data_IF_784894521297
#
_entry.id   IF_784894521297
#
_cell.length_a   1.000
_cell.length_b   1.000
_cell.length_c   1.000
_cell.angle_alpha   90.00
_cell.angle_beta   90.00
_cell.angle_gamma   90.00
#
_symmetry.space_group_name_H-M   'P 1'
#
loop_
_entity.id
_entity.type
_entity.pdbx_description
1 polymer ?
#
# COMPACT_ATOMS: atom_id res chain seq x y z
N UNK A 1 12.57 -36.08 -20.76
CA UNK A 1 12.55 -34.78 -21.23
C UNK A 1 11.85 -33.54 -20.07
N UNK A 2 13.42 -33.32 -19.63
CA UNK A 2 13.02 -31.77 -18.42
C UNK A 2 13.41 -30.72 -19.17
N UNK A 3 12.37 -29.78 -19.45
CA UNK A 3 12.60 -28.87 -20.47
C UNK A 3 12.02 -27.82 -19.49
N UNK A 4 13.71 -27.41 -19.11
CA UNK A 4 13.53 -26.35 -18.09
C UNK A 4 13.17 -24.75 -18.56
N UNK A 5 11.69 -24.19 -18.91
CA UNK A 5 11.58 -23.04 -19.24
C UNK A 5 12.58 -21.64 -18.51
N UNK A 6 13.38 -22.00 -18.72
CA UNK A 6 14.22 -20.78 -17.63
C UNK A 6 13.20 -19.36 -18.48
N UNK A 7 11.93 -19.06 -17.73
CA UNK A 7 11.04 -17.74 -18.39
C UNK A 7 11.54 -16.20 -17.41
N UNK A 8 12.20 -15.67 -17.70
CA UNK A 8 13.27 -15.06 -17.12
C UNK A 8 12.02 -13.51 -17.14
N UNK A 9 11.65 -13.43 -15.50
CA UNK A 9 10.52 -12.64 -15.51
C UNK A 9 11.46 -11.30 -15.22
N UNK A 10 10.42 -10.22 -15.01
CA UNK A 10 11.30 -8.59 -14.93
C UNK A 10 11.85 -8.68 -13.44
N UNK A 11 12.88 -8.14 -13.00
CA UNK A 11 12.93 -8.02 -11.52
C UNK A 11 13.13 -6.68 -11.17
N UNK A 12 13.59 -5.79 -12.00
CA UNK A 12 13.26 -4.51 -12.12
C UNK A 12 12.07 -3.38 -11.56
N UNK A 13 10.83 -3.58 -12.27
CA UNK A 13 9.49 -3.01 -12.37
C UNK A 13 8.39 -3.78 -12.83
N UNK A 14 7.41 -3.34 -12.06
CA UNK A 14 5.84 -3.77 -12.46
C UNK A 14 5.81 -2.71 -13.71
N UNK A 15 5.66 -3.26 -14.60
CA UNK A 15 5.18 -2.35 -16.40
C UNK A 15 3.53 -2.12 -15.93
N UNK A 16 3.35 -0.63 -15.95
CA UNK A 16 1.74 -0.02 -15.86
C UNK A 16 0.94 -0.73 -16.91
N UNK A 17 1.88 -1.52 -18.87
CA UNK A 17 1.02 -2.38 -19.30
C UNK A 17 0.77 -3.62 -18.85
N UNK A 18 1.17 -3.94 -17.94
CA UNK A 18 0.78 -5.84 -17.73
C UNK A 18 -0.60 -5.39 -16.66
N UNK A 19 -1.65 -5.80 -17.56
CA UNK A 19 -3.14 -5.93 -17.49
C UNK A 19 -3.27 -7.01 -16.28
N UNK A 20 -2.95 -6.87 -15.23
CA UNK A 20 -3.26 -7.68 -13.98
C UNK A 20 -4.45 -7.67 -13.84
N UNK A 21 -5.77 -7.58 -14.20
CA UNK A 21 -6.72 -7.70 -13.71
C UNK A 21 -7.53 -7.53 -12.41
N UNK A 22 -6.84 -6.63 -11.56
CA UNK A 22 -6.57 -6.85 -9.93
C UNK A 22 -7.61 -5.42 -9.85
N UNK A 23 -8.84 -5.70 -9.11
CA UNK A 23 -9.82 -5.02 -8.38
C UNK A 23 -8.96 -3.76 -8.09
N UNK A 24 -9.83 -2.56 -8.50
CA UNK A 24 -8.87 -1.05 -8.26
C UNK A 24 -9.84 -0.53 -7.18
N UNK A 25 -10.88 -0.88 -6.11
CA UNK A 25 -11.11 -0.85 -4.75
C UNK A 25 -10.73 -1.44 -3.91
N UNK A 26 -9.71 -2.06 -4.10
CA UNK A 26 -8.65 -2.51 -2.52
C UNK A 26 -7.60 -2.03 -2.64
N UNK A 27 -6.78 -2.03 -1.53
CA UNK A 27 -5.59 -1.82 -1.74
C UNK A 27 -4.59 -3.10 -1.82
N UNK A 28 -3.98 -2.96 -2.98
CA UNK A 28 -3.11 -4.64 -3.25
C UNK A 28 -1.78 -3.58 -3.50
N UNK A 29 -0.55 -4.93 -3.28
CA UNK A 29 0.53 -4.87 -3.39
C UNK A 29 0.98 -6.13 -4.61
N UNK A 30 1.69 -5.53 -5.26
CA UNK A 30 2.55 -6.33 -6.61
C UNK A 30 3.81 -6.71 -6.36
N UNK A 31 4.55 -7.17 -6.98
CA UNK A 31 6.03 -7.71 -6.84
C UNK A 31 6.57 -8.79 -8.48
N UNK A 32 7.38 -8.45 -8.86
CA UNK A 32 7.82 -9.56 -9.89
C UNK A 32 8.53 -10.53 -9.09
N UNK A 33 8.56 -11.55 -9.77
CA UNK A 33 9.38 -12.97 -9.49
C UNK A 33 8.40 -14.53 -9.83
N UNK A 34 8.83 -15.51 -9.93
CA UNK A 34 8.56 -16.87 -9.74
C UNK A 34 8.47 -17.21 -8.26
N UNK A 35 9.46 -17.14 -8.01
CA UNK A 35 9.86 -17.71 -6.37
C UNK A 35 9.68 -17.18 -4.86
N UNK A 36 9.34 -15.92 -5.24
CA UNK A 36 8.90 -14.61 -4.52
C UNK A 36 7.45 -14.86 -3.73
N UNK A 37 6.90 -16.09 -4.07
CA UNK A 37 5.60 -16.27 -3.35
C UNK A 37 5.56 -16.54 -1.80
N UNK A 38 6.72 -17.13 -1.16
CA UNK A 38 6.61 -17.84 0.41
C UNK A 38 6.59 -15.99 1.26
N UNK A 39 7.93 -15.18 0.73
CA UNK A 39 7.33 -13.70 1.56
C UNK A 39 6.70 -13.16 1.06
N UNK A 40 5.63 -13.17 -0.06
CA UNK A 40 4.52 -12.73 -0.04
C UNK A 40 3.31 -13.40 0.65
N UNK A 41 3.27 -14.82 0.69
CA UNK A 41 2.55 -15.35 1.63
C UNK A 41 2.15 -14.90 2.74
N UNK A 42 3.30 -14.70 3.22
CA UNK A 42 3.68 -14.22 5.10
C UNK A 42 3.07 -12.87 5.02
N UNK A 43 3.64 -12.32 4.52
CA UNK A 43 2.76 -10.34 4.28
C UNK A 43 1.24 -10.91 4.18
N UNK A 44 0.88 -11.48 3.71
CA UNK A 44 -0.74 -11.07 2.77
C UNK A 44 -1.33 -11.74 3.72
N UNK A 45 -1.23 -12.52 4.77
CA UNK A 45 -1.97 -13.22 5.14
C UNK A 45 -3.19 -12.43 6.01
N UNK A 46 -4.22 -12.58 5.89
CA UNK A 46 -4.90 -14.16 5.47
C UNK A 46 -5.54 -14.37 3.88
N UNK A 47 -4.76 -12.80 3.34
CA UNK A 47 -5.38 -12.67 1.97
C UNK A 47 -4.08 -13.78 1.13
N UNK A 48 -4.75 -14.68 -0.05
CA UNK A 48 -4.49 -15.16 -0.79
C UNK A 48 -3.12 -14.47 -1.46
N UNK A 49 -2.13 -14.91 -2.07
CA UNK A 49 -1.26 -14.82 -3.15
C UNK A 49 -2.02 -15.16 -4.54
N UNK A 50 -1.68 -14.29 -5.77
CA UNK A 50 -2.35 -14.31 -6.77
C UNK A 50 -1.05 -14.25 -7.30
N UNK A 51 -0.99 -15.04 -8.93
CA UNK A 51 0.16 -15.37 -9.72
C UNK A 51 -0.11 -15.21 -11.15
N UNK A 52 0.20 -13.82 -11.52
CA UNK A 52 -0.03 -13.34 -12.90
C UNK A 52 0.93 -13.95 -14.02
N UNK A 53 0.73 -14.08 -15.45
CA UNK A 53 1.69 -14.37 -15.87
C UNK A 53 2.58 -14.95 -15.85
N UNK A 54 2.71 -15.84 -14.91
CA UNK A 54 4.25 -16.59 -14.34
C UNK A 54 5.22 -15.93 -13.62
N UNK A 55 5.02 -14.62 -13.63
CA UNK A 55 5.78 -13.52 -13.88
C UNK A 55 5.39 -12.48 -12.40
N UNK A 56 4.47 -12.52 -12.14
CA UNK A 56 3.88 -11.25 -10.85
C UNK A 56 2.73 -11.79 -10.03
N UNK A 57 3.27 -11.75 -8.94
CA UNK A 57 3.02 -12.07 -7.23
C UNK A 57 1.99 -10.66 -6.85
N UNK A 58 0.68 -10.93 -6.47
CA UNK A 58 -0.22 -9.94 -5.84
C UNK A 58 -1.30 -10.57 -5.10
N UNK A 59 -1.28 -9.43 -4.00
CA UNK A 59 -2.75 -9.93 -2.77
C UNK A 59 -3.25 -8.73 -2.47
N UNK A 60 -3.87 -8.25 -1.86
CA UNK A 60 -4.99 -7.24 -1.05
C UNK A 60 -3.74 -7.38 -0.02
N UNK A 61 -3.56 -6.00 0.45
CA UNK A 61 -3.21 -5.82 1.61
C UNK A 61 -3.67 -6.03 2.94
N UNK A 62 -3.46 -6.71 3.74
CA UNK A 62 -4.01 -7.09 5.49
C UNK A 62 -4.58 -5.51 6.00
N UNK A 63 -5.96 -5.77 6.40
CA UNK A 63 -6.14 -4.13 6.71
C UNK A 63 -5.35 -4.21 8.49
N UNK A 64 -5.06 -4.99 9.18
CA UNK A 64 -4.00 -4.42 10.02
C UNK A 64 -2.99 -3.32 9.54
N UNK A 65 -2.35 -3.10 8.59
CA UNK A 65 -1.69 -2.61 7.69
C UNK A 65 -2.39 -1.16 6.72
N UNK A 66 -3.36 -1.43 6.51
CA UNK A 66 -4.03 -0.64 6.05
C UNK A 66 -4.93 0.71 6.83
N UNK A 67 -5.68 0.09 8.01
CA UNK A 67 -6.07 0.99 8.40
C UNK A 67 -5.83 2.29 8.85
N UNK A 68 -6.47 3.30 8.68
CA UNK A 68 -5.86 4.98 9.14
C UNK A 68 -4.94 4.96 8.90
N UNK A 69 -3.49 4.11 7.86
CA UNK A 69 -2.54 4.58 7.31
C UNK A 69 -2.45 5.35 5.72
N UNK A 70 -1.66 5.75 5.51
CA UNK A 70 -1.28 6.62 3.82
C UNK A 70 -0.32 5.42 3.21
N UNK A 71 -0.26 5.91 2.01
CA UNK A 71 0.44 5.06 0.88
C UNK A 71 1.60 5.03 1.20
N UNK A 72 2.53 5.83 1.76
CA UNK A 72 4.00 5.56 2.50
C UNK A 72 3.72 5.04 3.53
N UNK A 73 2.60 4.92 4.58
CA UNK A 73 3.03 4.23 5.43
C UNK A 73 2.34 2.42 5.44
N UNK A 74 1.68 2.36 4.34
CA UNK A 74 1.35 0.79 3.73
C UNK A 74 2.91 0.65 3.26
N UNK A 75 3.47 0.88 2.46
CA UNK A 75 4.19 0.70 1.49
C UNK A 75 5.61 0.48 2.52
N UNK A 76 6.11 1.44 3.47
CA UNK A 76 7.32 1.06 4.19
C UNK A 76 6.55 -0.59 5.36
N UNK A 77 5.63 -0.24 5.93
CA UNK A 77 4.98 -1.73 6.77
C UNK A 77 5.16 -2.49 5.99
N UNK A 78 4.72 -2.92 4.87
CA UNK A 78 4.75 -3.86 3.54
C UNK A 78 6.20 -4.74 3.22
N UNK A 79 7.00 -3.27 2.51
CA UNK A 79 8.48 -3.63 2.58
C UNK A 79 8.97 -4.37 3.87
N UNK A 80 8.51 -3.54 5.17
CA UNK A 80 9.77 -4.14 6.19
C UNK A 80 8.99 -5.58 6.52
N UNK A 81 7.39 -5.55 6.15
CA UNK A 81 7.04 -7.33 6.03
C UNK A 81 7.96 -8.33 5.04
N UNK A 82 8.24 -7.66 4.02
CA UNK A 82 8.81 -8.46 2.92
C UNK A 82 10.35 -8.54 3.64
N UNK A 83 11.08 -8.06 4.07
CA UNK A 83 12.22 -7.80 3.99
C UNK A 83 12.81 -8.85 5.48
N UNK A 84 11.93 -8.61 5.99
CA UNK A 84 11.89 -9.59 7.68
C UNK A 84 11.82 -11.10 7.47
N UNK A 85 10.84 -11.57 6.08
CA UNK A 85 11.05 -12.56 5.23
C UNK A 85 11.80 -12.82 4.36
N UNK A 86 12.72 -12.18 4.09
CA UNK A 86 14.16 -12.66 3.44
C UNK A 86 13.93 -11.71 1.98
N UNK A 87 13.21 -11.23 1.77
CA UNK A 87 13.01 -10.34 0.47
C UNK A 87 13.51 -9.28 0.20
N UNK A 88 14.60 -9.10 0.38
CA UNK A 88 15.17 -7.57 -0.45
C UNK A 88 14.93 -6.86 -1.62
N UNK A 89 14.12 -6.03 -0.88
CA UNK A 89 13.24 -4.96 -2.08
C UNK A 89 14.22 -4.15 -2.27
N UNK A 90 15.15 -3.83 -2.25
CA UNK A 90 16.90 -2.76 -2.17
C UNK A 90 17.32 -3.30 -3.93
N UNK A 91 17.05 -5.09 -3.88
CA UNK A 91 17.10 -5.18 -5.36
C UNK A 91 16.31 -5.83 -6.18
N UNK A 92 15.30 -6.10 -5.42
CA UNK A 92 14.05 -5.61 -6.48
C UNK A 92 12.83 -4.56 -6.46
N UNK A 93 13.92 -3.46 -7.10
CA UNK A 93 12.55 -2.17 -7.55
C UNK A 93 11.51 -2.71 -8.06
N UNK A 94 10.96 -3.95 -7.64
CA UNK A 94 9.70 -4.06 -8.45
C UNK A 94 8.01 -3.96 -7.29
N UNK A 95 8.30 -3.38 -5.86
CA UNK A 95 7.32 -3.49 -5.45
C UNK A 95 6.20 -2.78 -5.79
N UNK A 96 5.34 -2.61 -6.22
CA UNK A 96 4.04 -1.49 -6.60
C UNK A 96 3.20 -1.94 -5.42
N UNK A 97 2.58 -0.95 -5.18
CA UNK A 97 1.20 -0.35 -4.12
C UNK A 97 0.56 0.09 -4.75
N UNK A 98 -0.53 -0.37 -4.86
CA UNK A 98 -1.98 0.39 -5.26
C UNK A 98 -2.78 0.86 -4.21
N UNK A 99 -3.36 2.07 -3.60
CA UNK A 99 -4.31 2.30 -2.20
C UNK A 99 -5.67 2.18 -3.14
N UNK A 100 -6.85 1.47 -2.54
CA UNK A 100 -7.81 1.65 -2.74
C UNK A 100 -7.81 2.90 -2.33
N UNK A 101 -8.73 3.66 -3.64
CA UNK A 101 -9.56 5.11 -3.64
C UNK A 101 -10.79 5.14 -2.55
N UNK A 102 -10.23 5.77 -1.41
CA UNK A 102 -10.77 6.06 -0.38
C UNK A 102 -11.54 7.24 -0.51
N UNK A 103 -12.84 6.96 -0.35
CA UNK A 103 -13.47 8.81 -0.67
C UNK A 103 -12.62 9.52 0.62
N UNK A 104 -12.06 10.20 -0.05
CA UNK A 104 -10.89 11.25 0.98
C UNK A 104 -11.73 11.25 2.47
N UNK A 105 -11.12 11.27 3.61
CA UNK A 105 -11.25 11.70 5.12
C UNK A 105 -11.57 12.79 4.85
N UNK A 106 -12.94 13.36 4.85
CA UNK A 106 -13.40 14.76 5.32
C UNK A 106 -12.94 15.00 6.39
N UNK A 107 -12.19 15.25 6.37
CA UNK A 107 -11.07 16.24 7.68
C UNK A 107 -11.84 17.27 7.58
N UNK A 108 -13.44 17.50 7.55
CA UNK A 108 -14.50 18.50 7.71
C UNK A 108 -13.98 19.33 9.22
N UNK A 109 -12.86 19.72 9.25
CA UNK A 109 -12.55 20.24 10.54
C UNK A 109 -12.58 21.30 10.38
N UNK A 110 -14.38 21.78 9.95
CA UNK A 110 -14.85 22.98 10.37
C UNK A 110 -14.53 24.06 11.82
N UNK A 111 -13.22 24.76 11.32
CA UNK A 111 -12.85 25.56 12.48
C UNK A 111 -14.13 26.96 12.42
N UNK A 112 -15.00 26.48 12.42
CA UNK A 112 -16.05 27.68 12.91
C UNK A 112 -16.69 27.50 14.03
N UNK A 113 -15.52 28.50 15.07
CA UNK A 113 -16.18 28.79 16.46
C UNK A 113 -14.87 28.70 17.47
N UNK A 114 -14.16 29.56 17.78
CA UNK A 114 -13.53 30.56 19.03
C UNK A 114 -13.53 31.14 18.50
N UNK A 115 -13.58 32.37 18.27
CA UNK A 115 -13.42 33.69 18.54
C UNK A 115 -13.94 34.55 19.72
N UNK A 116 -13.77 34.77 21.04
CA UNK A 116 -13.51 35.01 22.35
C UNK A 116 -14.53 36.43 22.25
N UNK A 117 -16.03 36.61 23.16
CA UNK A 117 -16.70 37.58 23.39
C UNK A 117 -15.50 38.35 24.73
N UNK A 118 -15.28 39.21 24.13
CA UNK A 118 -14.33 40.20 24.98
C UNK A 118 -15.46 41.82 25.26
N UNK A 119 -16.02 41.45 26.28
CA UNK A 119 -16.50 42.84 26.91
C UNK A 119 -15.89 44.06 27.44
N UNK A 120 -15.79 44.63 26.75
CA UNK A 120 -15.06 45.25 27.14
C UNK A 120 -16.20 46.96 28.12
N UNK A 121 -16.74 46.93 29.04
CA UNK A 121 -17.27 47.44 29.92
C UNK A 121 -16.09 47.99 30.87
N UNK A 122 -15.86 49.14 30.85
CA UNK A 122 -15.47 50.21 32.14
C UNK A 122 -14.76 51.29 31.66
N UNK A 123 -15.73 52.83 31.31
CA UNK A 123 -15.21 53.99 31.70
C UNK A 123 -16.52 54.88 31.64
N UNK A 124 -16.93 54.74 32.47
CA UNK A 124 -17.67 55.77 32.39
C UNK A 124 -17.52 55.79 34.41
N UNK A 125 -17.48 56.78 35.09
CA UNK A 125 -17.10 57.75 36.56
C UNK A 125 -15.17 57.55 36.20
N UNK A 126 -14.52 58.75 36.07
CA UNK A 126 -14.14 59.83 36.58
C UNK A 126 -14.74 60.98 36.08
#
# INVERSE_FOLDING_TARGET
MSTSNNINCPSNAVAESVNLSIPQDITYAVIPGQNVSAAMASCCQPNPVNIVDVCWNWCRIPSNMTNDADAPEVMFSFSSCLDANGHNISQSNGLLIHMASSATPNHSVTLTGLALVAVVALRLLI
#
